data_IF_155263877036
#
_entry.id   IF_155263877036
#
_cell.length_a   1.000
_cell.length_b   1.000
_cell.length_c   1.000
_cell.angle_alpha   90.00
_cell.angle_beta   90.00
_cell.angle_gamma   90.00
#
_symmetry.space_group_name_H-M   'P 1'
#
loop_
_entity.id
_entity.type
_entity.pdbx_description
1 polymer ?
#
# COMPACT_ATOMS: atom_id res chain seq x y z
N UNK A 1 -24.13 -33.15 -0.84
CA UNK A 1 -22.38 -32.29 -0.30
C UNK A 1 -21.19 -32.99 -0.09
N UNK A 2 -20.67 -33.20 -1.59
CA UNK A 2 -20.12 -34.31 -1.80
C UNK A 2 -18.59 -34.41 -1.19
N UNK A 3 -17.80 -35.62 -0.78
CA UNK A 3 -17.04 -35.87 0.34
C UNK A 3 -15.41 -35.34 -0.40
N UNK A 4 -15.29 -35.35 -1.88
CA UNK A 4 -13.73 -34.48 -2.22
C UNK A 4 -13.80 -33.19 -2.22
N UNK A 5 -14.76 -32.22 -1.82
CA UNK A 5 -13.82 -30.72 -1.48
C UNK A 5 -13.84 -31.04 -0.16
N UNK A 6 -13.82 -31.56 1.01
CA UNK A 6 -13.27 -31.31 2.44
C UNK A 6 -11.70 -32.51 2.35
N UNK A 7 -11.66 -32.79 1.04
CA UNK A 7 -10.14 -33.54 0.83
C UNK A 7 -9.09 -32.56 0.61
N UNK A 8 -9.39 -32.41 -0.78
CA UNK A 8 -8.87 -30.71 -1.38
C UNK A 8 -8.66 -29.52 -0.50
N UNK A 9 -9.19 -29.28 0.28
CA UNK A 9 -9.23 -28.06 1.20
C UNK A 9 -7.93 -28.42 2.31
N UNK A 10 -7.88 -30.01 2.40
CA UNK A 10 -6.76 -30.17 3.41
C UNK A 10 -5.44 -30.29 2.85
N UNK A 11 -5.33 -30.78 2.02
CA UNK A 11 -4.09 -31.25 0.80
C UNK A 11 -3.14 -29.22 0.24
N UNK A 12 -4.02 -28.41 0.03
CA UNK A 12 -3.61 -27.63 -0.62
C UNK A 12 -3.03 -26.40 0.45
N UNK A 13 -3.14 -26.58 1.55
CA UNK A 13 -3.15 -25.86 3.31
C UNK A 13 -2.73 -24.24 2.69
N UNK A 14 -3.72 -23.26 1.78
CA UNK A 14 -3.23 -22.27 1.67
C UNK A 14 -2.83 -21.24 2.77
N UNK A 15 -2.10 -20.71 3.46
CA UNK A 15 -2.29 -20.03 4.31
C UNK A 15 -2.90 -19.21 4.57
N UNK A 16 -3.63 -19.14 6.01
CA UNK A 16 -5.05 -18.53 6.33
C UNK A 16 -4.86 -16.54 6.17
N UNK A 17 -4.96 -16.30 4.34
CA UNK A 17 -4.37 -15.00 4.42
C UNK A 17 -5.68 -14.09 4.65
N UNK A 18 -5.66 -13.49 5.85
CA UNK A 18 -6.92 -12.43 6.20
C UNK A 18 -6.94 -11.02 5.23
N UNK A 19 -7.10 -11.12 3.59
CA UNK A 19 -7.11 -10.16 2.81
C UNK A 19 -8.22 -10.49 2.32
N UNK A 20 -9.53 -9.08 2.30
CA UNK A 20 -10.66 -8.94 2.48
C UNK A 20 -11.67 -9.65 1.04
N UNK A 21 -10.93 -10.34 0.71
CA UNK A 21 -11.39 -11.19 -0.70
C UNK A 21 -10.33 -12.26 -1.25
N UNK A 22 -10.84 -13.52 -0.38
CA UNK A 22 -9.86 -14.78 -0.80
C UNK A 22 -10.16 -14.97 -1.95
N UNK A 23 -9.53 -14.43 -3.22
CA UNK A 23 -9.35 -15.07 -4.43
C UNK A 23 -9.16 -16.51 -4.56
N UNK A 24 -8.32 -16.97 -4.03
CA UNK A 24 -7.59 -18.58 -4.20
C UNK A 24 -8.49 -19.12 -3.33
N UNK A 25 -9.59 -18.65 -2.09
CA UNK A 25 -11.40 -19.52 -1.95
C UNK A 25 -11.89 -19.46 -3.03
N UNK A 26 -12.39 -17.88 -3.42
CA UNK A 26 -13.00 -17.89 -4.71
C UNK A 26 -13.06 -18.79 -6.13
N UNK A 27 -11.74 -18.55 -6.33
CA UNK A 27 -11.11 -19.97 -7.44
C UNK A 27 -11.83 -21.10 -7.25
N UNK A 28 -10.49 -21.68 -5.82
CA UNK A 28 -11.08 -23.07 -5.69
C UNK A 28 -12.73 -23.81 -5.47
N UNK A 29 -13.65 -22.40 -5.02
CA UNK A 29 -15.46 -22.48 -5.11
C UNK A 29 -16.09 -22.47 -6.56
N UNK A 30 -15.25 -22.10 -7.05
CA UNK A 30 -15.79 -21.69 -8.81
C UNK A 30 -14.96 -22.98 -9.83
N UNK A 31 -13.84 -23.24 -9.58
CA UNK A 31 -13.31 -24.18 -10.15
C UNK A 31 -13.39 -25.42 -10.52
N UNK A 32 -14.00 -26.14 -11.55
CA UNK A 32 -14.26 -27.76 -11.72
C UNK A 32 -13.41 -29.00 -12.05
N UNK A 33 -12.10 -28.73 -12.00
CA UNK A 33 -10.90 -29.18 -11.59
C UNK A 33 -9.63 -28.62 -11.60
N UNK A 34 -8.50 -29.36 -10.76
CA UNK A 34 -7.30 -28.52 -10.34
C UNK A 34 -6.69 -27.58 -12.15
N UNK A 35 -7.08 -28.36 -12.89
CA UNK A 35 -6.44 -27.08 -14.14
C UNK A 35 -7.19 -25.92 -14.50
N UNK A 36 -8.44 -26.06 -13.67
CA UNK A 36 -9.44 -25.07 -13.94
C UNK A 36 -8.93 -23.42 -13.16
N UNK A 37 -8.74 -24.28 -11.58
CA UNK A 37 -7.71 -23.61 -10.70
C UNK A 37 -6.87 -22.84 -10.72
N UNK A 38 -6.02 -23.76 -11.73
CA UNK A 38 -4.52 -23.31 -12.35
C UNK A 38 -4.85 -21.86 -13.03
N UNK A 39 -6.35 -22.01 -14.10
CA UNK A 39 -5.99 -20.94 -14.95
C UNK A 39 -6.75 -19.97 -14.46
N UNK A 40 -7.61 -19.91 -13.59
CA UNK A 40 -8.41 -18.83 -12.53
C UNK A 40 -7.31 -17.80 -11.92
N UNK A 41 -6.08 -18.50 -11.52
CA UNK A 41 -5.07 -17.99 -10.81
C UNK A 41 -4.11 -17.49 -11.60
N UNK A 42 -3.93 -17.99 -12.92
CA UNK A 42 -2.86 -17.42 -14.19
C UNK A 42 -3.42 -16.40 -14.42
N UNK A 43 -4.51 -16.42 -14.71
CA UNK A 43 -5.75 -15.17 -15.57
C UNK A 43 -5.98 -14.24 -14.58
N UNK A 44 -5.94 -14.15 -13.27
CA UNK A 44 -5.95 -13.07 -12.41
C UNK A 44 -4.43 -12.71 -12.30
N UNK A 45 -3.30 -13.63 -12.11
CA UNK A 45 -1.77 -12.94 -11.93
C UNK A 45 -1.85 -12.22 -13.32
N UNK A 46 -2.11 -12.49 -14.72
CA UNK A 46 -2.16 -11.42 -15.53
C UNK A 46 -2.63 -10.14 -15.75
N UNK A 47 -3.64 -10.34 -14.88
CA UNK A 47 -4.94 -8.99 -14.46
C UNK A 47 -4.43 -8.02 -13.85
N UNK A 48 -3.26 -8.15 -12.67
CA UNK A 48 -3.09 -7.72 -11.82
C UNK A 48 -1.67 -6.90 -12.47
N UNK A 49 -1.04 -7.56 -13.69
CA UNK A 49 0.17 -6.71 -14.27
C UNK A 49 -0.87 -5.29 -15.00
N UNK A 50 -2.02 -6.44 -15.83
CA UNK A 50 -2.76 -5.14 -16.65
C UNK A 50 -3.37 -4.09 -15.69
N UNK A 51 -3.92 -4.25 -14.58
CA UNK A 51 -4.49 -3.20 -13.32
C UNK A 51 -3.59 -2.59 -13.09
N UNK A 52 -1.86 -2.48 -12.89
CA UNK A 52 -1.17 -1.66 -12.17
C UNK A 52 -1.17 -2.40 -10.96
N UNK A 53 -0.87 -3.44 -10.64
CA UNK A 53 -1.04 -4.22 -9.17
C UNK A 53 0.50 -4.27 -8.77
N UNK A 54 0.78 -4.91 -7.43
CA UNK A 54 1.39 -5.03 -6.66
C UNK A 54 1.51 -4.37 -5.54
N UNK A 55 2.35 -4.90 -4.29
CA UNK A 55 2.31 -4.30 -3.03
C UNK A 55 3.05 -2.61 -2.76
N UNK A 56 3.36 -2.36 -3.77
CA UNK A 56 4.09 -0.83 -4.23
C UNK A 56 2.91 0.01 -4.30
N UNK A 57 2.53 -0.21 -5.18
CA UNK A 57 1.43 0.74 -5.69
C UNK A 57 0.01 0.86 -4.97
N UNK A 58 -0.17 -0.67 -3.96
CA UNK A 58 -1.42 -0.97 -3.41
C UNK A 58 -1.26 0.07 -2.09
N UNK A 59 -0.03 -0.98 -1.66
CA UNK A 59 0.06 -0.95 -0.03
C UNK A 59 1.48 0.78 -0.03
N UNK A 60 2.52 0.64 -0.64
CA UNK A 60 3.95 1.01 -0.34
C UNK A 60 3.48 2.60 -1.04
N UNK A 61 2.53 3.02 -1.49
CA UNK A 61 1.96 4.73 -1.78
C UNK A 61 2.29 5.23 -0.56
N UNK A 62 1.60 4.46 0.58
CA UNK A 62 1.06 4.90 2.07
C UNK A 62 2.52 5.26 2.86
N UNK A 63 3.46 4.20 2.89
CA UNK A 63 4.52 4.22 3.52
C UNK A 63 5.19 4.81 2.84
N UNK A 64 5.61 5.53 1.31
CA UNK A 64 6.32 6.11 0.56
C UNK A 64 5.72 7.69 0.65
N UNK A 65 4.41 7.87 0.46
CA UNK A 65 3.80 9.33 1.25
C UNK A 65 4.08 9.66 2.76
N UNK A 66 4.24 8.87 3.76
CA UNK A 66 4.54 9.00 5.53
C UNK A 66 5.75 9.59 5.64
N UNK A 67 6.94 8.74 4.41
CA UNK A 67 8.16 9.31 4.23
C UNK A 67 8.63 10.29 3.84
N UNK A 68 8.06 10.98 2.63
CA UNK A 68 7.96 12.10 2.10
C UNK A 68 7.24 13.53 2.52
N UNK A 69 6.48 13.01 3.42
CA UNK A 69 5.55 14.26 4.57
C UNK A 69 6.73 14.47 5.76
N UNK A 70 7.33 13.51 6.04
CA UNK A 70 8.16 13.64 6.87
C UNK A 70 9.47 14.18 6.83
N UNK A 71 10.25 13.96 6.00
CA UNK A 71 11.43 14.69 5.40
C UNK A 71 10.99 15.45 3.79
N UNK A 72 10.16 16.05 3.84
CA UNK A 72 9.47 17.51 2.79
C UNK A 72 10.20 18.10 2.62
N UNK A 73 10.89 18.77 0.90
CA UNK A 73 11.49 19.57 0.85
C UNK A 73 12.97 18.93 1.31
N UNK A 74 13.48 17.53 1.15
CA UNK A 74 14.85 17.07 1.19
C UNK A 74 14.26 15.47 -0.10
N UNK A 75 15.65 16.29 -0.92
CA UNK A 75 15.87 14.72 -1.85
C UNK A 75 16.37 13.66 -1.40
N UNK A 76 16.24 12.47 -1.52
CA UNK A 76 16.85 10.85 -1.54
C UNK A 76 18.45 11.40 -1.84
N UNK A 77 19.51 10.96 -1.44
CA UNK A 77 20.53 11.05 -1.82
C UNK A 77 21.09 10.03 -2.28
N UNK A 78 20.53 8.56 -1.64
CA UNK A 78 20.15 7.07 -2.25
C UNK A 78 19.42 6.53 -1.80
N UNK A 79 18.87 5.44 -2.39
CA UNK A 79 17.57 4.65 -2.17
C UNK A 79 18.26 3.28 -2.10
N UNK A 80 18.18 2.14 -1.64
CA UNK A 80 18.69 0.83 -1.94
C UNK A 80 17.37 0.61 -1.69
N UNK A 81 16.78 -0.47 -2.70
CA UNK A 81 15.25 -1.41 -2.67
C UNK A 81 15.99 -3.31 -2.69
N UNK A 82 15.27 -3.89 -1.86
CA UNK A 82 15.10 -5.38 -2.26
C UNK A 82 13.75 -5.98 -1.74
N UNK A 83 13.62 -7.38 -2.50
CA UNK A 83 11.83 -7.37 -2.72
C UNK A 83 11.90 -8.96 -3.01
N UNK A 84 10.70 -9.42 -3.02
CA UNK A 84 10.13 -10.62 -3.70
C UNK A 84 9.25 -10.49 -4.74
N UNK A 85 9.23 -10.91 -5.87
CA UNK A 85 8.86 -11.06 -6.70
C UNK A 85 7.40 -12.37 -6.84
N UNK A 86 6.01 -12.04 -7.08
CA UNK A 86 5.49 -13.44 -7.25
C UNK A 86 5.46 -14.21 -8.55
N UNK A 87 4.87 -15.10 -8.90
CA UNK A 87 5.08 -15.87 -10.27
C UNK A 87 4.84 -14.98 -11.41
N UNK A 88 3.65 -13.84 -10.84
CA UNK A 88 3.16 -12.92 -11.91
C UNK A 88 4.17 -12.12 -12.42
N UNK A 89 5.63 -11.91 -11.84
CA UNK A 89 5.92 -10.73 -12.08
C UNK A 89 5.88 -9.71 -11.36
N UNK A 90 4.48 -9.45 -10.51
CA UNK A 90 4.39 -8.01 -9.85
C UNK A 90 5.16 -8.27 -8.60
N UNK A 91 5.00 -7.16 -7.80
CA UNK A 91 6.02 -6.90 -6.31
C UNK A 91 5.07 -7.78 -5.16
N UNK A 92 5.43 -8.55 -4.69
CA UNK A 92 4.56 -9.27 -3.18
C UNK A 92 5.02 -9.03 -2.18
N UNK A 93 5.89 -8.00 -2.43
CA UNK A 93 7.17 -7.93 -0.88
C UNK A 93 8.25 -6.99 -1.13
N UNK A 94 8.01 -5.55 -0.71
CA UNK A 94 9.64 -5.00 -0.86
C UNK A 94 9.82 -3.95 0.26
N UNK A 95 10.80 -4.06 0.51
CA UNK A 95 11.68 -3.10 1.35
C UNK A 95 12.88 -1.80 0.75
N UNK A 96 12.63 -0.67 1.59
CA UNK A 96 13.93 0.21 0.77
C UNK A 96 14.55 1.39 1.90
N UNK A 97 15.78 1.23 1.83
CA UNK A 97 16.30 2.52 2.67
C UNK A 97 16.35 3.91 1.82
N UNK A 98 15.56 4.62 2.25
CA UNK A 98 15.41 5.77 1.74
C UNK A 98 16.88 7.22 2.79
N UNK A 99 17.97 6.82 1.83
CA UNK A 99 18.78 8.14 2.60
C UNK A 99 18.80 9.94 2.05
N UNK A 100 19.20 10.16 2.80
CA UNK A 100 19.11 11.91 3.04
C UNK A 100 19.78 12.39 3.60
N UNK A 101 19.92 14.10 3.49
CA UNK A 101 21.11 14.77 3.74
C UNK A 101 20.93 15.14 5.31
N UNK A 102 22.08 14.95 5.64
CA UNK A 102 22.59 15.12 7.19
C UNK A 102 22.55 13.93 7.84
N UNK A 103 22.79 12.66 7.30
CA UNK A 103 22.66 11.20 7.66
C UNK A 103 20.85 11.15 8.05
N UNK A 104 20.16 11.54 7.91
CA UNK A 104 18.73 11.50 7.64
C UNK A 104 18.07 9.74 7.19
N UNK A 105 17.60 9.06 7.50
CA UNK A 105 16.98 8.01 6.79
C UNK A 105 15.50 8.05 6.95
N UNK A 106 14.74 7.12 5.99
CA UNK A 106 13.74 6.47 5.95
C UNK A 106 14.18 5.18 5.60
N UNK A 107 13.30 4.11 6.99
CA UNK A 107 13.24 2.74 6.45
C UNK A 107 11.91 1.92 5.99
N UNK A 108 11.63 1.75 5.06
CA UNK A 108 10.08 1.38 4.77
C UNK A 108 9.93 -0.23 4.18
N UNK A 109 9.04 -0.44 4.45
CA UNK A 109 8.52 -1.65 3.91
C UNK A 109 7.25 -2.15 3.76
N UNK A 110 7.11 -2.53 2.75
CA UNK A 110 5.13 -3.55 2.34
C UNK A 110 5.30 -5.14 1.92
N UNK A 111 4.24 -5.58 1.98
CA UNK A 111 4.35 -6.99 1.69
C UNK A 111 2.28 -7.01 1.43
N UNK A 112 1.72 -7.65 0.39
CA UNK A 112 1.09 -8.34 0.22
C UNK A 112 0.79 -9.95 0.61
N UNK A 113 1.84 -10.24 0.90
CA UNK A 113 1.88 -11.94 1.10
C UNK A 113 1.69 -11.38 2.51
N UNK A 114 2.00 -10.59 3.78
CA UNK A 114 2.34 -11.36 5.34
C UNK A 114 1.91 -9.82 5.57
N UNK A 115 1.06 -9.96 6.82
CA UNK A 115 0.83 -8.87 8.01
C UNK A 115 1.91 -8.10 8.31
N UNK A 116 2.12 -6.82 8.17
CA UNK A 116 2.86 -6.17 9.06
C UNK A 116 2.29 -5.55 10.11
N UNK A 117 3.15 -4.88 11.08
CA UNK A 117 2.90 -4.05 12.55
C UNK A 117 1.78 -2.66 12.34
N UNK A 118 2.17 -2.37 10.58
CA UNK A 118 1.20 -1.30 9.95
C UNK A 118 1.46 0.06 10.95
N UNK A 119 2.50 0.54 11.10
CA UNK A 119 2.81 1.24 11.81
C UNK A 119 3.62 2.64 11.20
N UNK A 120 3.40 3.96 11.49
CA UNK A 120 4.73 4.59 10.77
C UNK A 120 5.18 5.24 12.23
N UNK A 121 6.54 5.27 12.23
CA UNK A 121 7.46 5.58 13.14
C UNK A 121 8.48 6.88 12.89
N UNK A 122 8.31 7.79 13.66
CA UNK A 122 9.54 9.27 13.48
C UNK A 122 10.36 9.37 14.68
N UNK A 123 11.50 8.57 14.32
CA UNK A 123 12.76 8.98 16.06
C UNK A 123 13.71 9.96 15.75
N UNK A 124 13.88 11.25 16.69
CA UNK A 124 14.47 12.41 16.83
C UNK A 124 15.24 12.22 18.01
N UNK A 125 16.17 12.95 18.47
CA UNK A 125 16.69 13.33 19.56
C UNK A 125 15.87 13.70 20.77
N UNK A 126 14.98 14.06 20.70
CA UNK A 126 13.89 14.11 21.90
C UNK A 126 12.76 13.30 21.67
N UNK A 127 12.86 12.47 20.86
CA UNK A 127 11.78 11.30 21.24
C UNK A 127 11.50 10.45 20.09
N UNK A 128 10.23 9.67 20.31
CA UNK A 128 9.58 8.95 19.46
C UNK A 128 8.19 8.99 19.25
N UNK A 129 7.71 9.36 17.75
CA UNK A 129 6.19 9.70 17.22
C UNK A 129 6.08 8.57 16.85
N UNK A 130 5.11 7.78 17.13
CA UNK A 130 4.16 6.46 16.07
C UNK A 130 2.96 6.68 16.25
N UNK A 131 2.70 5.93 15.24
CA UNK A 131 0.93 6.13 14.51
C UNK A 131 0.84 4.58 14.24
N UNK A 132 -0.09 4.09 15.25
CA UNK A 132 -0.91 3.09 14.32
C UNK A 132 -1.49 3.08 13.27
N UNK A 133 -1.79 2.22 12.48
CA UNK A 133 -2.58 2.27 11.22
C UNK A 133 -2.09 3.13 10.25
N UNK A 134 -1.00 3.87 10.25
CA UNK A 134 -0.82 4.93 9.41
C UNK A 134 -0.85 5.52 8.60
N UNK A 135 -1.39 4.82 7.54
CA UNK A 135 -2.32 4.96 5.99
C UNK A 135 -3.82 5.68 6.81
N UNK A 136 -4.41 5.39 8.17
CA UNK A 136 -5.93 5.89 8.30
C UNK A 136 -6.00 6.31 9.91
N UNK A 137 -4.79 6.83 10.26
CA UNK A 137 -4.24 7.16 11.67
C UNK A 137 -5.55 7.54 12.71
N UNK A 138 -5.86 6.98 13.39
CA UNK A 138 -6.84 7.60 14.37
C UNK A 138 -5.95 7.90 16.22
N UNK A 139 -5.23 7.74 16.08
CA UNK A 139 -4.19 7.84 17.08
C UNK A 139 -2.73 8.21 16.48
N UNK A 140 -2.12 9.25 17.67
CA UNK A 140 -0.78 9.58 17.53
C UNK A 140 -0.23 9.14 19.14
N UNK A 141 0.57 8.69 19.20
CA UNK A 141 1.79 8.20 20.57
C UNK A 141 2.84 9.21 20.53
N UNK A 142 2.88 10.07 21.20
CA UNK A 142 3.90 10.92 21.70
C UNK A 142 4.84 10.51 23.03
N UNK A 143 6.00 11.30 23.16
CA UNK A 143 6.74 11.02 24.62
C UNK A 143 5.86 11.68 25.72
N UNK A 144 4.88 12.74 25.32
CA UNK A 144 4.36 13.02 26.50
C UNK A 144 2.70 12.51 27.01
N UNK A 145 2.18 11.16 26.19
CA UNK A 145 1.69 10.59 26.07
C UNK A 145 0.59 10.66 24.96
N UNK A 146 -0.60 9.79 24.99
CA UNK A 146 -1.55 9.45 23.98
C UNK A 146 -2.23 10.73 23.04
N UNK A 147 -2.59 10.90 21.81
CA UNK A 147 -3.95 11.98 21.53
C UNK A 147 -4.49 10.95 20.39
N UNK A 148 -5.77 10.63 20.63
CA UNK A 148 -6.62 10.38 19.88
C UNK A 148 -7.64 11.38 18.95
N UNK A 149 -8.02 10.76 17.50
CA UNK A 149 -8.27 11.89 16.47
C UNK A 149 -9.62 10.74 15.92
N UNK A 150 -11.16 10.88 16.93
CA UNK A 150 -11.90 10.04 16.52
C UNK A 150 -12.95 10.26 15.25
N UNK A 151 -13.18 9.74 14.14
CA UNK A 151 -13.36 9.54 13.15
C UNK A 151 -15.18 9.91 12.91
N UNK A 152 -15.57 10.56 12.19
CA UNK A 152 -16.85 11.26 11.66
C UNK A 152 -18.01 9.96 12.05
N UNK A 153 -18.97 9.72 12.58
CA UNK A 153 -20.06 8.85 12.56
C UNK A 153 -20.39 8.78 11.21
N UNK A 154 -20.93 8.00 10.85
CA UNK A 154 -21.91 7.39 9.40
C UNK A 154 -23.17 6.66 10.28
N UNK A 155 -24.09 6.28 9.65
CA UNK A 155 -25.61 5.41 9.82
C UNK A 155 -25.15 4.25 8.85
N UNK A 156 -24.02 4.62 7.94
CA UNK A 156 -24.21 3.33 6.71
C UNK A 156 -22.78 2.81 7.07
N UNK A 157 -22.65 1.28 6.82
CA UNK A 157 -21.30 0.58 6.88
C UNK A 157 -20.67 1.19 5.63
N UNK A 158 -19.34 0.72 6.36
CA UNK A 158 -18.05 1.16 5.58
C UNK A 158 -17.45 -0.08 4.66
N UNK A 159 -16.53 -0.01 3.58
CA UNK A 159 -15.81 -0.80 2.90
C UNK A 159 -15.14 -1.48 3.32
N UNK A 160 -13.97 -0.01 3.52
CA UNK A 160 -12.72 0.18 4.17
C UNK A 160 -12.31 0.61 5.40
N UNK A 161 -11.48 -0.17 6.48
CA UNK A 161 -11.57 0.35 7.38
C UNK A 161 -10.62 2.01 7.69
N UNK A 162 -11.46 2.39 8.73
CA UNK A 162 -11.29 4.20 8.76
C UNK A 162 -11.64 5.06 7.65
N UNK A 163 -12.47 4.28 7.08
CA UNK A 163 -12.65 4.88 5.61
C UNK A 163 -13.73 6.27 5.51
N UNK A 164 -14.36 6.62 6.64
CA UNK A 164 -15.44 7.71 7.32
C UNK A 164 -14.10 8.69 7.18
N UNK A 165 -12.63 8.47 7.40
CA UNK A 165 -11.92 10.12 7.30
C UNK A 165 -11.81 10.00 6.03
N UNK A 166 -12.17 9.90 4.81
CA UNK A 166 -12.18 10.26 3.27
C UNK A 166 -13.05 11.11 3.62
N UNK A 167 -14.01 11.95 4.26
CA UNK A 167 -14.65 13.24 4.03
C UNK A 167 -13.62 14.63 4.66
N UNK A 168 -12.32 13.70 5.14
CA UNK A 168 -11.51 15.20 5.60
C UNK A 168 -10.59 15.33 4.23
N UNK A 169 -10.30 14.28 2.78
CA UNK A 169 -9.78 14.95 1.46
C UNK A 169 -10.72 15.60 1.04
N UNK A 170 -11.97 15.35 1.19
CA UNK A 170 -13.36 15.54 0.50
C UNK A 170 -13.37 17.41 0.81
N UNK A 171 -13.55 17.54 1.97
CA UNK A 171 -13.71 18.69 2.53
C UNK A 171 -12.05 19.66 1.82
N UNK A 172 -10.94 19.15 1.90
CA UNK A 172 -9.46 19.91 1.31
C UNK A 172 -10.45 19.97 -0.13
N UNK A 173 -10.64 19.19 -1.10
CA UNK A 173 -10.31 19.61 -2.61
C UNK A 173 -12.14 20.47 -2.63
N UNK A 174 -12.96 20.67 -1.45
CA UNK A 174 -13.95 21.58 -1.75
C UNK A 174 -13.38 22.76 -1.44
N UNK A 175 -12.72 23.03 -0.86
CA UNK A 175 -11.92 24.38 -0.21
C UNK A 175 -11.24 24.77 -0.99
N UNK A 176 -10.14 23.90 -1.58
CA UNK A 176 -9.29 24.36 -3.19
C UNK A 176 -9.93 24.91 -4.10
N UNK A 177 -11.06 24.11 -4.91
CA UNK A 177 -11.94 24.40 -5.38
C UNK A 177 -12.65 25.70 -5.09
N UNK A 178 -13.24 26.04 -4.16
CA UNK A 178 -13.88 26.96 -3.97
C UNK A 178 -13.12 28.75 -3.38
N UNK A 179 -11.81 28.26 -3.17
CA UNK A 179 -10.78 29.23 -3.18
C UNK A 179 -10.04 29.61 -4.40
N UNK A 180 -10.41 28.66 -5.50
CA UNK A 180 -9.66 29.07 -7.02
C UNK A 180 -8.37 28.86 -7.28
N UNK A 181 -7.61 27.39 -6.08
CA UNK A 181 -6.29 26.56 -6.24
C UNK A 181 -7.00 25.93 -7.12
N UNK A 182 -5.57 25.48 -7.83
CA UNK A 182 -5.46 24.55 -8.80
C UNK A 182 -4.70 23.31 -7.97
N UNK A 183 -4.28 23.18 -6.96
CA UNK A 183 -3.48 22.33 -6.54
C UNK A 183 -3.91 22.63 -4.42
N UNK A 184 -3.40 20.80 -4.36
CA UNK A 184 -4.01 21.39 -2.66
C UNK A 184 -2.25 21.92 -2.10
N UNK A 185 -2.33 22.55 -1.00
CA UNK A 185 -1.05 22.86 -0.27
C UNK A 185 -0.53 21.99 0.27
N UNK A 186 -1.28 20.97 1.11
CA UNK A 186 -0.59 19.57 1.61
C UNK A 186 -0.56 18.36 0.47
N UNK A 187 -0.92 18.49 -0.55
CA UNK A 187 0.21 17.61 -1.10
C UNK A 187 0.00 18.27 -2.91
N UNK A 188 0.90 19.01 -3.15
CA UNK A 188 1.31 19.78 -4.31
C UNK A 188 1.46 18.33 -5.62
N UNK A 189 1.28 18.90 -7.04
CA UNK A 189 1.43 18.52 -7.79
C UNK A 189 2.77 17.92 -8.19
N UNK A 190 3.99 18.76 -7.75
CA UNK A 190 4.94 18.86 -7.70
C UNK A 190 5.42 16.92 -6.51
N UNK A 191 4.90 17.12 -5.82
CA UNK A 191 5.30 16.00 -4.43
C UNK A 191 4.10 15.03 -5.38
N UNK A 192 2.85 14.99 -5.66
CA UNK A 192 2.60 14.24 -6.32
C UNK A 192 3.62 13.27 -7.38
N UNK A 193 4.55 14.08 -8.29
CA UNK A 193 4.65 13.34 -9.03
C UNK A 193 6.43 13.08 -8.60
N UNK A 194 6.89 13.79 -7.31
CA UNK A 194 7.95 12.92 -7.19
C UNK A 194 7.48 11.20 -5.96
N UNK A 195 6.46 11.62 -5.52
CA UNK A 195 5.84 10.05 -5.07
C UNK A 195 5.54 8.83 -6.13
N UNK A 196 5.31 9.65 -7.38
CA UNK A 196 5.09 9.04 -8.43
C UNK A 196 6.81 8.06 -8.43
N UNK A 197 7.13 9.16 -8.94
CA UNK A 197 8.78 8.79 -9.58
C UNK A 197 9.51 7.66 -8.70
N UNK A 198 9.18 7.65 -7.40
CA UNK A 198 9.62 7.47 -6.46
C UNK A 198 9.33 5.57 -6.03
N UNK A 199 7.92 5.43 -6.80
CA UNK A 199 7.31 4.65 -6.65
C UNK A 199 7.69 3.16 -7.88
N UNK A 200 7.95 4.30 -9.02
CA UNK A 200 9.03 3.51 -10.35
C UNK A 200 9.64 3.30 -9.78
N UNK A 201 11.08 4.12 -9.46
CA UNK A 201 11.91 3.61 -9.15
C UNK A 201 11.90 2.52 -7.95
N UNK A 202 11.07 2.00 -7.18
CA UNK A 202 11.30 1.18 -6.65
C UNK A 202 11.06 -0.13 -7.25
N UNK A 203 10.01 0.13 -8.36
CA UNK A 203 9.55 -1.07 -8.82
C UNK A 203 10.77 -1.47 -9.77
N UNK A 204 11.09 -0.60 -10.59
CA UNK A 204 12.04 -0.50 -11.57
C UNK A 204 13.64 -1.61 -10.86
N UNK A 205 13.90 -1.39 -10.15
CA UNK A 205 14.89 -1.69 -9.25
C UNK A 205 14.71 -3.43 -8.77
N UNK A 206 13.28 -3.86 -8.52
CA UNK A 206 12.85 -5.03 -8.19
C UNK A 206 12.90 -5.48 -9.99
N UNK A 207 12.59 -4.91 -10.94
CA UNK A 207 12.42 -5.43 -12.60
C UNK A 207 10.87 -5.73 -12.60
N UNK A 208 9.91 -4.69 -11.96
CA UNK A 208 8.58 -5.15 -12.54
C UNK A 208 8.45 -3.78 -13.42
N UNK A 209 8.01 -4.06 -14.79
CA UNK A 209 7.90 -2.93 -15.58
C UNK A 209 6.23 -3.36 -16.24
N UNK A 210 5.48 -2.42 -16.84
CA UNK A 210 4.55 -2.26 -17.26
C UNK A 210 4.20 -2.13 -18.56
N UNK A 211 3.05 -2.25 -19.38
CA UNK A 211 3.06 -1.71 -20.98
C UNK A 211 3.19 -0.01 -20.66
N UNK A 212 2.75 0.45 -19.93
CA UNK A 212 3.02 1.86 -19.56
C UNK A 212 3.94 2.58 -19.92
N UNK A 213 5.11 1.51 -19.19
CA UNK A 213 5.85 2.49 -19.13
C UNK A 213 6.80 2.38 -20.62
N UNK A 214 6.59 1.63 -21.33
CA UNK A 214 7.08 1.73 -22.88
C UNK A 214 6.24 2.73 -24.07
N UNK A 215 5.69 3.39 -23.71
CA UNK A 215 4.58 4.11 -24.33
C UNK A 215 4.85 5.45 -24.30
N UNK A 216 5.20 6.46 -25.68
CA UNK A 216 5.19 7.37 -26.00
C UNK A 216 4.10 8.65 -25.82
N UNK A 217 4.44 9.21 -25.00
CA UNK A 217 2.75 10.42 -24.75
C UNK A 217 3.16 11.85 -25.76
#
# INVERSE_FOLDING_TARGET
>A
MFPYKTQMARQLNPPDYPCRFDFAKWSIEMAENEDDVRRHIFSYMEAAVQMGGGAILDLGVYMLQFQQYVFRNLRPSKVSVNGHLNSAGTDESCGAVITYPDGKMAVVSTSARVSLPNEGVIVGTKGTLKLPDFWCPTKLITPNGVKEYPLPRSKVPYLHHNSAGLCYQAEEARKCIQSGQIECEHMTHAETIELAMLMDLLRNEMGVVFPEDSQEF
#
